data_IF_795182044609
#
_entry.id   IF_795182044609
#
_cell.length_a   1.000
_cell.length_b   1.000
_cell.length_c   1.000
_cell.angle_alpha   90.00
_cell.angle_beta   90.00
_cell.angle_gamma   90.00
#
_symmetry.space_group_name_H-M   'P 1'
#
loop_
_entity.id
_entity.type
_entity.pdbx_description
1 polymer ?
#
# COMPACT_ATOMS: atom_id res chain seq x y z
N UNK A 1 31.91 8.28 -48.97
CA UNK A 1 30.71 7.32 -48.87
C UNK A 1 31.13 7.62 -47.52
N UNK A 2 30.61 7.83 -46.25
CA UNK A 2 31.01 7.17 -44.71
C UNK A 2 29.36 7.63 -44.09
N UNK A 3 28.54 6.84 -43.64
CA UNK A 3 27.57 6.86 -42.81
C UNK A 3 26.73 5.30 -42.54
N UNK A 4 27.28 4.42 -41.98
CA UNK A 4 26.68 3.12 -41.61
C UNK A 4 26.63 3.32 -39.99
N UNK A 5 26.83 4.23 -39.38
CA UNK A 5 26.57 4.66 -37.86
C UNK A 5 25.42 5.08 -37.54
N UNK A 6 24.65 5.77 -38.11
CA UNK A 6 23.31 6.22 -37.64
C UNK A 6 22.25 5.15 -37.87
N UNK A 7 21.91 4.12 -38.83
CA UNK A 7 20.79 2.75 -38.89
C UNK A 7 21.27 1.75 -37.64
N UNK A 8 22.55 1.90 -36.98
CA UNK A 8 22.53 0.94 -36.08
C UNK A 8 21.96 1.72 -34.45
N UNK A 9 21.77 2.66 -34.45
CA UNK A 9 21.67 3.96 -33.65
C UNK A 9 19.95 3.96 -33.54
N UNK A 10 19.26 3.90 -34.21
CA UNK A 10 17.77 3.63 -34.82
C UNK A 10 17.17 2.52 -34.25
N UNK A 11 18.11 1.28 -34.65
CA UNK A 11 17.35 -0.17 -34.34
C UNK A 11 18.01 -0.35 -32.93
N UNK A 12 18.55 0.52 -32.29
CA UNK A 12 19.19 0.35 -30.79
C UNK A 12 17.84 1.02 -29.84
N UNK A 13 17.31 1.77 -30.83
CA UNK A 13 16.68 3.20 -30.22
C UNK A 13 14.77 1.92 -30.38
N UNK A 14 14.92 1.77 -31.60
CA UNK A 14 13.70 0.41 -31.78
C UNK A 14 13.35 -1.00 -31.15
N UNK A 15 14.62 -1.23 -30.71
CA UNK A 15 14.78 -2.30 -29.77
C UNK A 15 14.81 -1.70 -27.86
N UNK A 16 14.98 -1.12 -27.74
CA UNK A 16 14.79 -0.40 -26.79
C UNK A 16 12.97 0.06 -26.08
N UNK A 17 12.66 0.34 -27.24
CA UNK A 17 11.31 1.11 -27.08
C UNK A 17 10.46 -0.61 -27.06
N UNK A 18 10.73 -1.21 -27.92
CA UNK A 18 9.81 -2.56 -28.42
C UNK A 18 10.45 -3.71 -26.69
N UNK A 19 11.17 -3.47 -26.17
CA UNK A 19 11.94 -4.39 -24.86
C UNK A 19 11.26 -3.93 -23.69
N UNK A 20 10.04 -2.72 -24.12
CA UNK A 20 9.45 -2.51 -23.15
C UNK A 20 8.23 -3.71 -23.36
N UNK A 21 8.91 -5.09 -23.07
CA UNK A 21 8.46 -6.32 -22.33
C UNK A 21 7.29 -6.24 -21.22
N UNK A 22 6.07 -5.81 -21.78
CA UNK A 22 5.14 -5.98 -20.52
C UNK A 22 5.70 -6.78 -19.64
N UNK A 23 6.33 -5.99 -18.11
CA UNK A 23 6.37 -7.06 -17.48
C UNK A 23 4.53 -7.90 -16.71
N UNK A 24 4.39 -8.89 -16.72
CA UNK A 24 3.33 -9.75 -16.51
C UNK A 24 2.96 -8.74 -15.22
N UNK A 25 1.57 -7.75 -15.25
CA UNK A 25 1.54 -6.65 -14.20
C UNK A 25 1.22 -7.93 -12.76
N UNK A 26 1.43 -7.85 -11.92
CA UNK A 26 2.09 -8.34 -11.15
C UNK A 26 0.24 -8.56 -10.38
N UNK A 27 -0.05 -9.10 -10.20
CA UNK A 27 -1.78 -9.48 -9.80
C UNK A 27 -1.30 -9.42 -8.40
N UNK A 28 -2.81 -8.37 -7.99
CA UNK A 28 -3.05 -7.50 -7.21
C UNK A 28 -3.64 -7.94 -6.11
N UNK A 29 -2.74 -7.62 -4.82
CA UNK A 29 -2.86 -8.35 -3.48
C UNK A 29 -4.32 -7.45 -2.62
N UNK A 30 -5.15 -7.76 -2.21
CA UNK A 30 -6.21 -7.80 -1.42
C UNK A 30 -6.27 -7.88 -0.22
N UNK A 31 -5.60 -6.91 0.86
CA UNK A 31 -5.65 -7.40 2.50
C UNK A 31 -6.61 -6.32 3.13
N UNK A 32 -7.33 -7.16 4.15
CA UNK A 32 -8.22 -6.24 4.64
C UNK A 32 -7.66 -6.05 6.15
N UNK A 33 -7.96 -4.61 6.30
CA UNK A 33 -6.88 -4.41 7.84
C UNK A 33 -8.21 -3.40 8.75
N UNK A 34 -8.36 -3.72 9.68
CA UNK A 34 -8.81 -3.02 10.68
C UNK A 34 -8.12 -2.68 11.76
N UNK A 35 -8.26 -1.57 12.60
CA UNK A 35 -7.77 -0.57 13.33
C UNK A 35 -8.39 -0.84 14.76
N UNK A 36 -7.60 -1.51 15.60
CA UNK A 36 -8.04 -1.61 16.94
C UNK A 36 -7.52 -0.51 18.06
N UNK A 37 -7.61 -0.18 19.50
CA UNK A 37 -7.75 0.60 20.45
C UNK A 37 -6.15 -0.42 21.36
N UNK A 38 -5.19 -0.01 21.95
CA UNK A 38 -4.89 -0.55 22.81
C UNK A 38 -5.12 -1.53 23.79
N UNK A 39 -5.25 -2.24 24.80
CA UNK A 39 -5.49 -3.08 25.52
C UNK A 39 -6.94 -3.76 25.64
N UNK A 40 -6.96 -4.12 24.58
CA UNK A 40 -8.15 -5.09 24.18
C UNK A 40 -9.49 -4.07 23.81
N UNK A 41 -9.52 -3.13 23.69
CA UNK A 41 -10.57 -2.08 23.26
C UNK A 41 -11.03 -2.17 22.00
N UNK A 42 -12.60 -1.69 21.94
CA UNK A 42 -12.86 -2.10 20.69
C UNK A 42 -12.16 -1.31 18.90
N UNK A 43 -12.97 -2.61 18.18
CA UNK A 43 -12.66 -1.75 16.79
C UNK A 43 -13.09 -0.53 16.46
N UNK A 44 -11.60 0.41 16.68
CA UNK A 44 -12.16 1.69 15.80
C UNK A 44 -12.39 2.09 14.73
N UNK A 45 -12.24 1.46 13.26
CA UNK A 45 -12.27 1.47 12.14
C UNK A 45 -12.12 0.43 11.38
N UNK A 46 -12.65 0.56 10.22
CA UNK A 46 -12.43 -0.70 9.19
C UNK A 46 -13.51 -1.48 9.13
N UNK A 47 -13.60 -2.67 8.34
CA UNK A 47 -12.60 -3.28 7.81
C UNK A 47 -12.42 -2.30 6.60
N UNK A 48 -11.50 -2.22 6.38
CA UNK A 48 -10.56 -1.30 4.61
C UNK A 48 -10.45 -2.59 3.84
N UNK A 49 -10.76 -2.90 2.70
CA UNK A 49 -9.78 -3.52 1.66
C UNK A 49 -8.86 -2.61 0.93
N UNK A 50 -7.55 -3.05 1.15
CA UNK A 50 -6.26 -2.50 0.77
C UNK A 50 -5.85 -3.04 -0.45
N UNK A 51 -6.23 -2.73 -1.38
CA UNK A 51 -5.34 -3.38 -2.93
C UNK A 51 -3.99 -2.57 -3.08
N UNK A 52 -3.21 -3.61 -3.51
CA UNK A 52 -1.69 -3.34 -3.05
C UNK A 52 -1.00 -4.58 -3.91
N UNK A 53 0.42 -4.19 -4.45
CA UNK A 53 1.41 -5.12 -5.02
C UNK A 53 2.04 -5.94 -4.65
N UNK A 54 2.60 -7.39 -4.64
CA UNK A 54 3.46 -7.83 -4.07
C UNK A 54 4.86 -6.80 -3.70
N UNK A 55 5.31 -5.81 -4.53
CA UNK A 55 6.36 -5.22 -4.46
C UNK A 55 6.29 -4.33 -3.67
N UNK A 56 4.95 -3.63 -3.14
CA UNK A 56 4.91 -3.14 -2.47
C UNK A 56 5.39 -3.01 -0.77
N UNK A 57 5.89 -1.82 -0.30
CA UNK A 57 6.63 -2.46 0.80
C UNK A 57 5.37 -1.84 1.97
N UNK A 58 5.35 -2.45 3.06
CA UNK A 58 4.22 -2.17 4.43
C UNK A 58 3.90 -0.99 4.35
N UNK A 59 4.89 -0.04 4.69
CA UNK A 59 5.16 1.26 5.10
C UNK A 59 4.22 2.39 4.02
N UNK A 60 3.77 1.51 2.72
CA UNK A 60 2.76 2.21 1.82
C UNK A 60 1.94 2.09 2.05
N UNK A 61 1.28 0.59 2.30
CA UNK A 61 0.13 0.26 3.23
C UNK A 61 -0.28 0.93 3.98
N UNK A 62 0.41 0.95 4.90
CA UNK A 62 0.52 1.59 6.49
C UNK A 62 0.11 3.38 6.58
N UNK A 63 0.16 4.25 5.25
CA UNK A 63 0.28 5.29 5.27
C UNK A 63 -1.06 5.74 4.44
N UNK A 64 -1.10 4.84 3.40
CA UNK A 64 -2.70 4.69 3.00
C UNK A 64 -3.72 4.67 3.90
N UNK A 65 -3.87 3.57 4.62
CA UNK A 65 -4.68 3.09 5.85
C UNK A 65 -4.84 4.44 6.49
N UNK A 66 -3.72 4.89 7.32
CA UNK A 66 -3.38 5.53 8.23
C UNK A 66 -3.98 7.59 7.67
N UNK A 67 -3.90 7.63 6.53
CA UNK A 67 -4.43 8.71 6.25
C UNK A 67 -5.70 8.50 5.90
N UNK A 68 -6.82 7.75 5.30
CA UNK A 68 -8.24 7.16 5.36
C UNK A 68 -8.31 7.55 6.83
N UNK A 69 -8.47 6.38 7.41
CA UNK A 69 -8.28 6.53 9.23
C UNK A 69 -8.38 7.50 9.95
N UNK A 70 -7.15 8.41 8.76
CA UNK A 70 -7.12 10.43 10.37
C UNK A 70 -6.17 9.61 11.38
N UNK A 71 -5.28 9.06 11.25
CA UNK A 71 -4.11 8.56 12.61
C UNK A 71 -3.00 8.69 11.91
N UNK A 72 -1.82 9.13 12.89
CA UNK A 72 -0.60 9.13 12.29
C UNK A 72 0.12 7.94 12.14
N UNK A 73 1.09 7.49 10.83
CA UNK A 73 1.87 6.23 10.82
C UNK A 73 2.19 5.07 12.33
N UNK A 74 3.32 6.11 12.46
CA UNK A 74 3.95 5.92 13.40
C UNK A 74 3.20 5.71 15.04
N UNK A 75 2.04 6.02 14.27
CA UNK A 75 1.36 5.81 16.24
C UNK A 75 0.84 3.97 16.03
N UNK A 76 0.85 3.33 14.71
CA UNK A 76 0.18 2.39 14.58
C UNK A 76 1.23 1.19 14.56
N UNK A 77 1.12 -0.16 15.38
CA UNK A 77 1.96 -1.30 14.77
C UNK A 77 0.35 -2.28 14.05
N UNK A 78 0.89 -2.79 13.05
CA UNK A 78 0.41 -3.51 11.99
C UNK A 78 0.58 -4.91 11.90
N UNK A 79 -0.05 -5.89 12.19
CA UNK A 79 -0.10 -7.49 13.10
C UNK A 79 -0.48 -8.80 11.88
N UNK A 80 0.05 -9.48 11.31
CA UNK A 80 -0.30 -10.68 11.14
C UNK A 80 -1.29 -11.42 11.70
N UNK A 81 -1.91 -12.30 11.33
CA UNK A 81 -3.61 -12.52 11.87
C UNK A 81 -3.15 -13.95 12.79
N UNK A 82 -1.64 -13.93 12.79
CA UNK A 82 -0.89 -14.90 13.96
C UNK A 82 -0.35 -14.09 15.26
N UNK A 83 -0.57 -12.60 15.19
CA UNK A 83 -0.33 -12.06 16.41
C UNK A 83 1.05 -11.11 15.82
N UNK A 84 1.49 -11.14 15.14
CA UNK A 84 3.51 -11.09 14.73
C UNK A 84 3.28 -9.91 14.24
N UNK A 85 3.86 -8.87 15.32
CA UNK A 85 3.72 -7.66 14.52
C UNK A 85 4.82 -7.14 13.21
N UNK A 86 4.61 -6.89 11.97
CA UNK A 86 5.14 -6.63 10.69
C UNK A 86 5.86 -5.49 10.55
N UNK A 87 7.31 -6.05 10.15
CA UNK A 87 8.01 -4.50 9.26
C UNK A 87 7.73 -3.99 8.27
N UNK A 88 7.58 -2.18 8.59
CA UNK A 88 6.89 -1.57 7.41
C UNK A 88 7.96 -1.55 6.12
N UNK A 89 9.54 -1.92 6.15
CA UNK A 89 9.95 -1.93 5.41
C UNK A 89 9.93 -3.35 4.60
N UNK A 90 9.66 -4.23 5.03
CA UNK A 90 9.02 -5.26 4.37
C UNK A 90 8.28 -4.92 3.00
N UNK A 91 8.24 -5.72 2.21
CA UNK A 91 7.44 -6.02 0.59
C UNK A 91 6.63 -7.12 1.36
N UNK A 92 4.94 -6.71 0.78
CA UNK A 92 4.04 -7.84 0.82
C UNK A 92 4.67 -9.09 0.12
N UNK A 93 5.16 -9.14 -0.95
CA UNK A 93 6.15 -10.68 -0.64
C UNK A 93 6.46 -11.08 0.12
N UNK A 94 7.65 -10.32 0.84
CA UNK A 94 8.57 -10.80 1.35
C UNK A 94 7.68 -11.29 3.13
N UNK A 95 7.10 -10.38 3.30
CA UNK A 95 5.73 -11.17 4.25
C UNK A 95 5.32 -11.72 3.75
N UNK A 96 4.78 -12.72 2.63
CA UNK A 96 4.29 -13.64 2.61
C UNK A 96 2.57 -13.22 2.68
N UNK A 97 2.36 -12.12 2.50
CA UNK A 97 0.80 -11.53 2.29
C UNK A 97 0.21 -11.89 1.30
N UNK A 98 -0.88 -12.39 1.28
CA UNK A 98 -1.72 -12.86 -0.04
C UNK A 98 -3.44 -12.13 0.21
N UNK A 99 -3.72 -12.50 -1.33
CA UNK A 99 -4.95 -11.44 -1.33
C UNK A 99 -6.31 -12.14 -0.23
N UNK A 100 -6.91 -11.22 0.72
CA UNK A 100 -7.93 -12.56 1.75
C UNK A 100 -7.16 -12.26 3.07
N UNK A 101 -5.36 -11.64 3.41
CA UNK A 101 -4.86 -11.93 4.32
C UNK A 101 -5.88 -10.59 5.42
N UNK A 102 -6.01 -11.27 6.62
CA UNK A 102 -6.31 -10.10 7.55
C UNK A 102 -5.29 -9.67 8.63
N UNK A 103 -5.34 -7.85 8.41
CA UNK A 103 -4.12 -7.60 8.88
C UNK A 103 -4.74 -6.59 10.21
N UNK A 104 -4.39 -6.55 11.01
CA UNK A 104 -4.66 -6.20 12.88
C UNK A 104 -3.86 -4.94 12.77
N UNK A 105 -4.54 -3.45 12.33
CA UNK A 105 -3.36 -2.34 13.28
C UNK A 105 -3.81 -2.15 14.56
N UNK A 106 -3.24 -1.73 15.71
CA UNK A 106 -3.01 -1.23 16.73
C UNK A 106 -2.80 -0.06 16.80
N UNK A 107 -3.47 0.80 17.83
CA UNK A 107 -3.09 2.24 17.71
C UNK A 107 -2.32 2.23 19.06
N UNK A 108 -1.10 3.25 19.38
CA UNK A 108 -0.67 3.66 20.47
C UNK A 108 -1.55 3.74 21.86
N UNK A 109 -0.93 3.57 23.14
CA UNK A 109 -2.08 4.14 23.66
C UNK A 109 -2.38 5.90 24.42
N UNK A 110 -1.24 5.95 23.96
CA UNK A 110 -1.37 7.65 23.73
C UNK A 110 -1.59 8.42 22.62
N UNK A 111 -1.59 7.65 21.54
CA UNK A 111 -2.54 8.48 20.16
C UNK A 111 -3.62 8.48 20.17
N UNK A 112 -4.02 9.99 19.44
CA UNK A 112 -4.72 10.40 18.93
C UNK A 112 -6.15 9.60 18.30
N UNK A 113 -7.28 9.33 18.66
CA UNK A 113 -8.59 8.47 18.14
C UNK A 113 -8.50 9.18 16.78
N UNK A 114 -9.08 7.77 15.88
CA UNK A 114 -9.20 8.54 14.02
C UNK A 114 -10.31 9.26 14.18
N UNK A 115 -10.53 10.04 13.00
CA UNK A 115 -11.09 10.91 12.62
C UNK A 115 -12.69 10.30 12.57
N UNK A 116 -13.66 10.96 12.83
CA UNK A 116 -15.21 10.23 13.02
C UNK A 116 -15.96 9.52 11.80
N UNK A 117 -15.23 10.02 9.94
CA UNK A 117 -15.49 9.77 8.90
C UNK A 117 -14.96 8.25 8.82
N UNK A 118 -13.84 7.78 9.47
CA UNK A 118 -13.70 6.69 8.96
C UNK A 118 -14.08 5.53 9.77
N UNK A 119 -14.73 5.68 11.23
CA UNK A 119 -15.58 5.08 11.95
C UNK A 119 -16.93 4.77 11.63
N UNK A 120 -17.32 5.94 10.76
CA UNK A 120 -18.81 5.49 10.18
C UNK A 120 -19.01 4.95 8.82
N UNK A 121 -17.75 4.60 8.16
CA UNK A 121 -17.95 3.83 6.38
C UNK A 121 -18.24 2.68 6.58
N UNK A 122 -19.44 2.74 5.82
CA UNK A 122 -19.31 0.90 5.74
C UNK A 122 -18.55 0.48 4.68
N UNK A 123 -17.45 -0.26 4.58
CA UNK A 123 -16.87 -0.84 3.76
C UNK A 123 -15.57 0.04 2.60
N UNK A 124 -14.95 -0.07 2.68
CA UNK A 124 -14.50 0.94 1.81
C UNK A 124 -12.79 0.44 1.07
N UNK A 125 -12.72 0.73 -0.46
CA UNK A 125 -11.25 0.02 -1.16
C UNK A 125 -10.62 0.72 -1.27
N UNK A 126 -9.24 1.03 -0.73
CA UNK A 126 -8.28 1.82 -0.66
C UNK A 126 -7.01 1.15 -1.75
N UNK A 127 -6.83 2.21 -2.31
CA UNK A 127 -5.58 1.84 -3.66
C UNK A 127 -4.48 2.57 -3.21
N UNK A 128 -3.48 1.33 -3.11
CA UNK A 128 -1.93 1.62 -2.72
C UNK A 128 -1.49 2.33 -4.13
N UNK A 129 -0.99 3.79 -4.14
CA UNK A 129 -0.44 4.20 -5.39
C UNK A 129 0.99 3.83 -5.43
N UNK A 130 1.86 3.81 -6.47
CA UNK A 130 3.33 3.57 -7.04
C UNK A 130 3.80 4.71 -6.34
N UNK A 131 3.65 5.68 -6.50
CA UNK A 131 4.20 7.33 -6.11
C UNK A 131 3.37 7.98 -4.96
N UNK A 132 4.89 8.96 -4.09
CA UNK A 132 4.02 9.42 -3.10
C UNK A 132 3.66 10.53 -3.43
N UNK A 133 4.33 10.93 -4.37
CA UNK A 133 3.41 12.59 -4.98
C UNK A 133 1.88 12.08 -5.30
N UNK A 134 1.27 10.93 -6.53
CA UNK A 134 0.40 10.75 -6.38
C UNK A 134 -1.05 10.90 -5.05
N UNK A 135 0.04 9.73 -4.03
CA UNK A 135 -0.89 9.73 -3.20
C UNK A 135 -1.26 11.02 -2.28
N UNK A 136 -0.02 11.96 -2.19
CA UNK A 136 -0.71 13.34 -1.60
C UNK A 136 -1.58 14.28 -2.46
N UNK A 137 -1.91 14.02 -3.90
CA UNK A 137 -2.45 14.41 -4.45
C UNK A 137 -4.13 13.65 -4.63
N UNK A 138 -4.34 12.74 -5.02
CA UNK A 138 -5.42 11.78 -4.24
C UNK A 138 -6.08 12.87 -3.01
N UNK A 139 -5.21 12.97 -2.06
CA UNK A 139 -5.86 13.01 -0.26
C UNK A 139 -6.23 14.50 -0.40
N UNK A 140 -5.94 15.14 -1.34
CA UNK A 140 -6.38 17.12 -1.66
C UNK A 140 -7.43 17.13 -2.44
N UNK A 141 -7.83 15.87 -3.08
CA UNK A 141 -9.35 15.61 -4.02
C UNK A 141 -10.24 15.08 -3.11
N UNK A 142 -10.28 14.59 -2.09
CA UNK A 142 -11.28 13.89 -1.46
C UNK A 142 -12.22 14.57 -0.19
#
# INVERSE_FOLDING_TARGET
QKAPQLGLLLRLHEAHASLQLALPAMPDVLLAVTLFGSGGSPQLCGPAMVKTTPAHQLRRIIGCFCRWAGVQPESVVFHSVDGRALTPEATVAELSLSSGHAITAVLAPSAPLPSSSAQAAAFTLLDVEDSELAALTSGLMG
#
